data_IF_506447275116
#
_entry.id   IF_506447275116
#
_cell.length_a   1.000
_cell.length_b   1.000
_cell.length_c   1.000
_cell.angle_alpha   90.00
_cell.angle_beta   90.00
_cell.angle_gamma   90.00
#
_symmetry.space_group_name_H-M   'P 1'
#
loop_
_entity.id
_entity.type
_entity.pdbx_description
1 polymer ?
#
# COMPACT_ATOMS: atom_id res chain seq x y z
N UNK A 1 18.33 0.66 24.37
CA UNK A 1 17.08 0.63 23.20
C UNK A 1 16.24 -0.50 23.46
N UNK A 2 15.42 -0.13 24.10
CA UNK A 2 14.23 -1.40 23.96
C UNK A 2 13.58 -1.26 22.18
N UNK A 3 13.73 -3.37 22.08
CA UNK A 3 14.16 -3.55 20.73
C UNK A 3 12.42 -3.33 20.18
N UNK A 4 12.11 -3.05 19.24
CA UNK A 4 10.58 -3.41 18.96
C UNK A 4 9.77 -4.61 19.18
N UNK A 5 8.40 -4.39 19.21
CA UNK A 5 7.49 -5.51 20.14
C UNK A 5 6.56 -5.94 19.72
N UNK A 6 5.70 -6.74 18.72
CA UNK A 6 5.15 -7.06 18.36
C UNK A 6 3.60 -6.90 19.30
N UNK A 7 2.40 -6.20 18.75
CA UNK A 7 1.70 -5.96 19.45
C UNK A 7 1.89 -4.99 21.23
N UNK A 8 2.78 -4.63 21.36
CA UNK A 8 3.24 -3.78 22.09
C UNK A 8 2.25 -2.32 22.44
N UNK A 9 2.42 -1.50 23.70
CA UNK A 9 1.23 -0.72 23.89
C UNK A 9 1.52 0.23 22.56
N UNK A 10 2.63 0.37 22.09
CA UNK A 10 2.93 1.43 21.65
C UNK A 10 2.38 1.60 19.72
N UNK A 11 2.98 -0.24 19.54
CA UNK A 11 2.71 -0.77 18.02
C UNK A 11 1.08 -0.34 17.98
N UNK A 12 -0.04 -0.95 18.83
CA UNK A 12 -1.63 -1.01 19.09
C UNK A 12 -1.94 0.34 18.79
N UNK A 13 -1.46 1.04 19.62
CA UNK A 13 -1.80 2.94 19.65
C UNK A 13 -1.78 3.59 18.35
N UNK A 14 -0.55 2.68 17.61
CA UNK A 14 -0.11 3.29 15.95
C UNK A 14 -1.17 2.75 14.78
N UNK A 15 -1.27 1.42 15.02
CA UNK A 15 -2.35 0.72 14.52
C UNK A 15 -4.11 1.49 14.71
N UNK A 16 -3.95 2.00 16.06
CA UNK A 16 -5.17 3.19 16.03
C UNK A 16 -5.78 3.78 15.51
N UNK A 17 -4.13 4.83 15.71
CA UNK A 17 -3.91 5.87 14.98
C UNK A 17 -4.58 6.22 13.07
N UNK A 18 -3.48 5.37 12.86
CA UNK A 18 -3.74 5.21 11.32
C UNK A 18 -5.19 4.51 10.66
N UNK A 19 -6.15 3.79 11.83
CA UNK A 19 -7.48 3.12 11.76
C UNK A 19 -7.90 4.63 11.61
N UNK A 20 -8.34 5.25 12.43
CA UNK A 20 -8.89 6.57 12.95
C UNK A 20 -8.90 7.49 12.20
N UNK A 21 -7.37 7.66 11.32
CA UNK A 21 -7.18 8.50 10.03
C UNK A 21 -7.73 8.05 8.86
N UNK A 22 -8.00 6.73 8.79
CA UNK A 22 -8.57 6.12 7.78
C UNK A 22 -10.23 6.39 7.92
N UNK A 23 -10.76 6.09 9.06
CA UNK A 23 -12.54 6.57 9.46
C UNK A 23 -12.28 7.77 9.31
N UNK A 24 -11.95 8.56 9.52
CA UNK A 24 -11.73 10.32 9.21
C UNK A 24 -12.00 10.56 8.09
N UNK A 25 -11.11 10.33 6.94
CA UNK A 25 -10.96 10.20 5.63
C UNK A 25 -12.06 9.62 5.12
N UNK A 26 -12.88 8.32 5.34
CA UNK A 26 -14.00 7.83 4.71
C UNK A 26 -15.30 8.43 5.09
N UNK A 27 -15.32 9.34 6.21
CA UNK A 27 -16.91 10.01 6.84
C UNK A 27 -16.62 11.32 6.39
N UNK A 28 -15.39 12.06 6.11
CA UNK A 28 -15.29 13.46 6.06
C UNK A 28 -15.14 13.65 4.37
N UNK A 29 -14.99 12.61 3.93
CA UNK A 29 -14.74 12.76 1.71
C UNK A 29 -15.89 13.76 1.29
N UNK A 30 -17.03 13.74 2.04
CA UNK A 30 -17.83 14.66 1.03
C UNK A 30 -17.21 16.16 1.50
N UNK A 31 -17.20 16.65 2.73
CA UNK A 31 -16.38 17.81 3.20
C UNK A 31 -15.35 17.83 2.87
N UNK A 32 -13.91 16.81 2.71
CA UNK A 32 -13.02 17.05 1.63
C UNK A 32 -13.29 17.60 0.21
N UNK A 33 -13.82 16.57 -0.35
CA UNK A 33 -13.76 17.23 -1.59
C UNK A 33 -14.56 18.64 -2.02
N UNK A 34 -15.48 19.75 -1.69
CA UNK A 34 -16.15 20.26 -1.20
C UNK A 34 -15.36 21.41 -1.17
N UNK A 35 -14.38 21.55 -0.16
CA UNK A 35 -13.53 22.48 0.02
C UNK A 35 -11.92 22.16 -0.15
N UNK A 36 -12.17 22.85 -1.47
CA UNK A 36 -10.54 23.21 -2.18
C UNK A 36 -9.03 22.99 -1.07
N UNK A 37 -9.26 23.80 -0.42
CA UNK A 37 -8.00 23.90 0.45
C UNK A 37 -7.84 22.89 1.66
N UNK A 38 -8.54 22.44 1.91
CA UNK A 38 -8.61 21.01 2.31
C UNK A 38 -8.48 20.45 1.74
N UNK A 39 -9.17 19.52 0.90
CA UNK A 39 -8.56 18.85 -0.50
C UNK A 39 -7.31 18.98 -0.77
N UNK A 40 -6.36 20.04 -1.34
CA UNK A 40 -5.20 20.20 -1.45
C UNK A 40 -4.28 19.93 -0.26
N UNK A 41 -4.47 20.64 1.00
CA UNK A 41 -3.90 20.23 2.35
C UNK A 41 -3.56 18.89 2.54
N UNK A 42 -4.96 17.76 2.37
CA UNK A 42 -4.32 17.00 3.35
C UNK A 42 -3.39 15.78 1.64
N UNK A 43 -3.76 16.01 0.77
CA UNK A 43 -2.70 16.08 -0.47
C UNK A 43 -1.57 16.25 -0.47
N UNK A 44 -1.39 17.37 0.14
CA UNK A 44 -0.15 17.62 0.07
C UNK A 44 0.79 17.09 0.97
N UNK A 45 0.31 16.95 2.32
CA UNK A 45 0.56 16.36 3.66
C UNK A 45 1.12 14.75 3.69
N UNK A 46 0.15 14.45 2.93
CA UNK A 46 0.25 12.85 2.11
C UNK A 46 1.39 12.83 1.19
N UNK A 47 1.59 13.56 0.07
CA UNK A 47 2.66 13.56 -0.31
C UNK A 47 4.29 14.16 0.60
N UNK A 48 4.42 15.28 1.05
CA UNK A 48 5.04 16.02 1.63
C UNK A 48 5.89 15.00 2.90
N UNK A 49 4.90 14.31 3.32
CA UNK A 49 5.13 13.60 4.95
C UNK A 49 6.27 12.31 4.56
N UNK A 50 5.27 11.54 3.75
CA UNK A 50 6.09 9.81 2.78
C UNK A 50 7.39 10.75 2.38
N UNK A 51 8.02 11.69 1.63
CA UNK A 51 8.93 12.08 0.72
C UNK A 51 9.90 12.69 2.34
N UNK A 52 9.32 13.05 2.74
CA UNK A 52 10.09 13.77 3.71
C UNK A 52 10.75 12.97 4.76
N UNK A 53 10.00 11.97 5.01
CA UNK A 53 10.34 10.77 5.92
C UNK A 53 11.68 9.76 5.65
N UNK A 54 11.00 9.59 4.26
CA UNK A 54 12.34 8.99 3.36
C UNK A 54 13.46 9.78 2.84
N UNK A 55 13.40 11.07 2.77
CA UNK A 55 14.74 11.59 2.41
C UNK A 55 15.36 11.70 3.91
N UNK A 56 15.08 12.03 5.17
CA UNK A 56 15.33 12.05 6.49
C UNK A 56 15.82 10.99 6.75
N UNK A 57 15.28 9.27 6.29
CA UNK A 57 16.29 8.12 6.06
C UNK A 57 16.91 8.24 5.67
N UNK A 58 17.26 8.46 4.04
CA UNK A 58 18.52 8.48 3.18
C UNK A 58 19.62 9.69 4.12
N UNK A 59 19.74 10.46 5.19
CA UNK A 59 20.41 11.71 5.26
C UNK A 59 20.47 10.74 6.87
N UNK A 60 20.31 10.05 7.52
CA UNK A 60 20.75 9.09 8.60
C UNK A 60 21.34 7.81 8.05
N UNK A 61 20.73 7.05 7.27
CA UNK A 61 21.97 6.24 6.68
C UNK A 61 23.22 6.47 6.09
N UNK A 62 23.47 7.49 5.86
CA UNK A 62 24.58 8.17 5.25
C UNK A 62 25.21 8.80 6.21
N UNK A 63 24.73 9.44 7.21
CA UNK A 63 25.15 9.81 8.49
C UNK A 63 25.75 8.66 9.21
N UNK A 64 24.84 7.85 9.33
CA UNK A 64 25.41 6.55 10.55
C UNK A 64 26.24 5.55 9.79
N UNK A 65 27.11 5.75 8.20
CA UNK A 65 27.74 5.12 7.50
C UNK A 65 27.19 3.63 7.48
N UNK A 66 25.62 3.61 7.18
CA UNK A 66 25.16 2.69 7.45
C UNK A 66 24.28 2.25 5.68
N UNK A 67 24.63 3.43 5.07
CA UNK A 67 24.18 3.27 3.34
C UNK A 67 24.53 2.23 2.46
N UNK A 68 24.40 1.05 2.15
CA UNK A 68 24.15 0.01 1.18
C UNK A 68 23.31 -0.11 -0.10
N UNK A 69 24.52 0.00 -1.41
CA UNK A 69 23.22 -0.02 -2.45
C UNK A 69 22.82 -0.76 -2.70
N UNK A 70 23.09 -2.01 -1.87
CA UNK A 70 22.43 -3.29 -1.98
C UNK A 70 20.48 -3.41 -1.45
N UNK A 71 20.42 -2.78 -0.20
CA UNK A 71 19.86 -3.06 0.60
C UNK A 71 18.62 -1.24 0.74
N UNK A 72 19.98 0.10 0.43
CA UNK A 72 19.15 1.19 0.66
C UNK A 72 18.09 1.96 -0.18
N UNK A 73 18.49 1.59 -1.52
CA UNK A 73 17.34 2.25 -1.98
C UNK A 73 16.04 1.56 -2.25
N UNK A 74 15.10 2.52 -2.93
CA UNK A 74 14.18 2.55 -2.84
C UNK A 74 13.17 1.31 -3.73
N UNK A 75 13.97 0.50 -3.92
CA UNK A 75 13.15 -0.67 -4.75
C UNK A 75 13.01 -1.96 -4.08
N UNK A 76 12.46 -1.74 -2.89
CA UNK A 76 11.91 -2.79 -2.29
C UNK A 76 10.41 -2.04 -2.61
N UNK A 77 9.50 -3.26 -2.45
CA UNK A 77 8.29 -3.40 -3.29
C UNK A 77 7.33 -2.04 -2.37
N UNK A 78 7.38 -1.60 -1.04
CA UNK A 78 6.84 -0.42 -0.38
C UNK A 78 7.56 0.95 -0.65
N UNK A 79 8.64 0.70 -1.06
CA UNK A 79 9.55 1.95 -1.31
C UNK A 79 8.83 2.77 -2.79
N UNK A 80 8.77 1.47 -3.52
CA UNK A 80 8.44 1.58 -5.06
C UNK A 80 7.14 2.52 -4.83
N UNK A 81 5.97 1.54 -4.01
CA UNK A 81 4.65 2.05 -3.54
C UNK A 81 4.24 3.76 -2.97
N UNK A 82 5.41 3.93 -2.36
CA UNK A 82 5.41 5.49 -1.87
C UNK A 82 5.27 6.18 -3.14
N UNK A 83 6.39 6.00 -3.79
CA UNK A 83 6.83 6.98 -4.98
C UNK A 83 5.65 7.03 -5.89
N UNK A 84 5.11 5.59 -6.60
CA UNK A 84 3.95 6.06 -7.05
C UNK A 84 2.44 6.26 -6.58
N UNK A 85 2.44 5.95 -5.21
CA UNK A 85 1.35 6.84 -4.63
C UNK A 85 1.54 8.44 -4.35
N UNK A 86 2.56 8.66 -3.99
CA UNK A 86 2.80 10.45 -4.85
C UNK A 86 2.94 10.80 -6.28
N UNK A 87 3.41 10.04 -6.86
CA UNK A 87 3.22 10.11 -8.24
C UNK A 87 1.25 10.30 -8.69
N UNK A 88 0.71 9.30 -8.43
CA UNK A 88 -0.40 9.17 -8.91
C UNK A 88 -1.32 10.05 -7.84
N UNK A 89 -1.28 10.51 -6.27
CA UNK A 89 -1.92 11.89 -5.90
C UNK A 89 -1.23 13.16 -6.46
N UNK A 90 0.22 13.38 -7.42
CA UNK A 90 0.35 14.56 -8.05
C UNK A 90 -0.44 14.42 -9.29
N UNK A 91 -0.60 13.12 -10.21
CA UNK A 91 -0.87 13.41 -11.99
C UNK A 91 -2.54 12.86 -11.66
N UNK A 92 -3.22 12.31 -10.46
CA UNK A 92 -4.36 11.70 -10.79
C UNK A 92 -3.99 10.34 -12.03
N UNK A 93 -3.40 9.91 -12.33
CA UNK A 93 -2.92 8.83 -13.08
C UNK A 93 -3.56 7.22 -12.88
N UNK A 94 -4.92 6.90 -12.72
CA UNK A 94 -5.85 5.95 -12.74
C UNK A 94 -5.40 4.35 -12.89
N UNK A 95 -4.01 4.69 -14.41
CA UNK A 95 -3.18 3.19 -14.26
C UNK A 95 -2.61 2.74 -13.81
N UNK A 96 -1.65 3.53 -12.71
CA UNK A 96 -1.17 4.07 -11.55
C UNK A 96 -1.59 3.46 -10.32
N UNK A 97 -2.39 4.05 -10.01
CA UNK A 97 -3.73 3.90 -9.43
C UNK A 97 -4.30 2.41 -9.30
N UNK A 98 -4.33 1.71 -10.24
CA UNK A 98 -4.92 0.58 -10.43
C UNK A 98 -3.81 -0.85 -9.90
N UNK A 99 -2.91 -0.48 -10.59
CA UNK A 99 -1.57 -0.97 -10.34
C UNK A 99 -1.39 -1.31 -8.61
N UNK A 100 -0.44 -0.01 -8.30
CA UNK A 100 -0.44 0.25 -6.65
C UNK A 100 -1.48 -0.40 -5.76
N UNK A 101 -3.04 0.19 -6.24
CA UNK A 101 -4.42 -0.83 -5.25
C UNK A 101 -3.93 -2.09 -4.45
N UNK A 102 -3.65 -2.85 -5.43
CA UNK A 102 -3.66 -4.24 -5.26
C UNK A 102 -1.65 -4.58 -4.30
N UNK A 103 -0.59 -4.64 -5.11
CA UNK A 103 0.50 -5.05 -4.29
C UNK A 103 0.75 -4.19 -3.59
N UNK A 104 0.20 -2.38 -3.33
CA UNK A 104 1.07 -1.47 -2.23
C UNK A 104 0.22 -1.21 -1.35
N UNK A 105 -1.16 -2.08 -1.24
CA UNK A 105 -1.76 -1.75 -0.12
C UNK A 105 -2.29 -3.53 0.59
N UNK A 106 -1.71 -4.67 0.19
CA UNK A 106 -1.15 -5.73 0.41
C UNK A 106 0.42 -5.77 1.25
N UNK A 107 0.94 -5.10 0.68
CA UNK A 107 2.53 -5.07 0.89
C UNK A 107 2.33 -4.24 2.75
N UNK A 108 1.77 -2.80 2.17
CA UNK A 108 1.86 -1.84 3.64
C UNK A 108 0.74 -2.60 4.76
N UNK A 109 -0.53 -3.01 4.27
CA UNK A 109 -1.19 -3.56 5.23
C UNK A 109 -0.52 -4.88 6.11
N UNK A 110 0.30 -5.77 5.29
CA UNK A 110 1.59 -6.66 5.90
C UNK A 110 2.10 -5.56 6.72
N UNK A 111 2.90 -5.11 6.12
CA UNK A 111 4.53 -3.94 7.00
C UNK A 111 3.60 -3.41 7.97
N UNK A 112 2.61 -2.69 8.24
CA UNK A 112 2.29 -2.45 9.23
C UNK A 112 1.72 -3.21 10.41
N UNK A 113 0.95 -4.56 9.88
CA UNK A 113 0.25 -5.27 11.23
C UNK A 113 1.83 -6.78 11.37
N UNK A 114 2.65 -6.62 11.21
CA UNK A 114 3.91 -7.75 11.01
C UNK A 114 5.00 -6.66 10.88
N UNK A 115 4.89 -5.60 10.96
CA UNK A 115 6.63 -5.01 11.12
C UNK A 115 7.62 -5.83 11.85
N UNK A 116 8.56 -5.72 10.33
CA UNK A 116 10.47 -5.70 10.25
C UNK A 116 11.06 -4.84 10.54
N UNK A 117 10.98 -4.10 12.39
CA UNK A 117 12.08 -3.29 11.81
C UNK A 117 12.48 -3.47 13.48
N UNK A 118 13.69 -2.99 14.12
CA UNK A 118 14.43 -3.62 15.31
C UNK A 118 14.03 -2.54 16.35
N UNK A 119 14.08 -1.22 16.01
CA UNK A 119 13.86 0.08 16.56
C UNK A 119 12.08 0.25 17.17
N UNK A 120 12.24 0.21 18.72
CA UNK A 120 10.82 0.86 18.94
C UNK A 120 10.29 2.41 18.89
N UNK A 121 9.24 2.62 19.19
CA UNK A 121 9.05 4.39 19.56
C UNK A 121 10.02 4.92 20.68
N UNK A 122 10.78 6.01 21.30
CA UNK A 122 10.21 7.12 19.88
C UNK A 122 11.37 7.22 18.77
N UNK A 123 12.28 6.05 18.48
CA UNK A 123 13.51 6.16 17.66
C UNK A 123 12.62 6.84 15.94
N UNK A 124 13.69 7.65 15.66
CA UNK A 124 13.27 7.87 14.31
C UNK A 124 12.83 6.34 12.80
N UNK A 125 13.89 5.34 13.00
CA UNK A 125 13.63 4.39 12.21
C UNK A 125 12.13 3.84 12.49
N UNK A 126 11.52 4.03 13.72
CA UNK A 126 9.90 3.34 14.08
C UNK A 126 8.76 4.45 13.13
N UNK A 127 9.39 5.95 13.61
CA UNK A 127 8.17 7.14 13.19
C UNK A 127 8.46 6.83 11.58
N UNK A 128 9.44 6.70 10.93
CA UNK A 128 9.63 6.70 9.51
C UNK A 128 8.79 5.65 8.71
N UNK A 129 9.17 4.17 9.79
CA UNK A 129 8.26 3.17 8.95
C UNK A 129 7.19 3.36 8.97
N UNK A 130 6.54 3.50 10.05
CA UNK A 130 4.93 3.74 9.82
C UNK A 130 4.56 4.65 9.51
N UNK A 131 5.11 6.01 9.09
CA UNK A 131 4.49 7.40 8.57
C UNK A 131 4.71 6.67 6.57
N UNK A 132 5.51 6.29 6.20
CA UNK A 132 5.65 5.72 4.95
C UNK A 132 4.76 4.69 5.07
N UNK A 133 4.09 3.55 5.61
CA UNK A 133 3.45 2.18 5.56
C UNK A 133 2.11 2.60 5.87
N UNK A 134 1.69 3.77 6.92
CA UNK A 134 0.49 4.11 6.73
C UNK A 134 0.25 4.96 5.84
N UNK A 135 0.79 6.06 5.40
CA UNK A 135 0.84 6.94 3.95
C UNK A 135 0.54 5.95 2.98
N UNK A 136 1.02 5.03 2.59
CA UNK A 136 0.44 4.66 1.56
C UNK A 136 -0.86 4.07 1.42
N UNK A 137 -1.33 3.37 2.49
CA UNK A 137 -2.41 2.69 2.80
C UNK A 137 -3.58 3.79 2.17
N UNK A 138 -3.06 5.13 3.12
CA UNK A 138 -4.27 6.40 3.74
C UNK A 138 -4.20 7.16 2.22
N UNK A 139 -3.20 7.13 1.26
CA UNK A 139 -2.81 7.38 0.17
C UNK A 139 -3.31 6.75 -0.96
N UNK A 140 -3.74 5.12 -1.15
CA UNK A 140 -4.73 4.41 -1.66
C UNK A 140 -5.93 4.87 -1.29
N UNK A 141 -6.12 4.82 -0.18
CA UNK A 141 -7.84 5.19 -0.14
C UNK A 141 -8.32 6.33 0.15
N UNK A 142 -7.51 7.05 -0.14
CA UNK A 142 -7.66 8.64 -0.54
C UNK A 142 -7.86 8.91 -1.95
N UNK A 143 -7.25 7.73 -2.58
CA UNK A 143 -7.67 7.77 -4.50
C UNK A 143 -9.09 7.49 -4.34
N UNK A 144 -8.96 5.80 -3.53
CA UNK A 144 -10.55 5.55 -3.64
C UNK A 144 -11.83 6.58 -3.59
N UNK A 145 -11.53 6.81 -2.22
CA UNK A 145 -12.80 7.45 -1.29
C UNK A 145 -12.84 9.23 -2.13
N UNK A 146 -11.80 9.66 -2.46
CA UNK A 146 -11.98 11.08 -2.96
C UNK A 146 -11.74 11.45 -4.49
N UNK A 147 -10.85 10.69 -5.08
CA UNK A 147 -11.04 10.76 -6.39
C UNK A 147 -12.32 9.76 -7.28
N UNK A 148 -12.22 8.50 -6.50
CA UNK A 148 -13.48 8.16 -6.69
C UNK A 148 -13.11 6.57 -7.46
N UNK A 149 -11.41 6.60 -7.62
CA UNK A 149 -11.03 5.21 -8.08
C UNK A 149 -11.94 4.15 -7.89
N UNK A 150 -11.86 3.06 -8.60
CA UNK A 150 -12.45 1.79 -7.93
C UNK A 150 -11.46 0.68 -8.90
N UNK A 151 -10.79 -0.19 -8.54
CA UNK A 151 -10.09 -1.46 -8.99
C UNK A 151 -11.07 -2.28 -10.17
N UNK A 152 -10.76 -2.66 -10.61
CA UNK A 152 -11.98 -3.89 -11.58
C UNK A 152 -10.70 -5.36 -11.19
N UNK A 153 -11.82 -6.15 -11.27
CA UNK A 153 -10.86 -7.75 -11.14
C UNK A 153 -9.66 -7.56 -12.84
N UNK A 154 -10.09 -6.73 -13.84
CA UNK A 154 -8.65 -6.86 -15.20
C UNK A 154 -7.66 -6.00 -14.02
N UNK A 155 -7.41 -4.95 -13.53
CA UNK A 155 -6.80 -4.17 -12.73
C UNK A 155 -5.93 -5.40 -11.68
N UNK A 156 -6.74 -6.24 -11.10
CA UNK A 156 -5.75 -7.14 -10.03
C UNK A 156 -4.97 -8.12 -10.84
N UNK A 157 -5.23 -8.64 -12.05
CA UNK A 157 -4.59 -9.47 -13.12
C UNK A 157 -3.38 -8.29 -13.31
N UNK A 158 -3.46 -7.22 -13.77
CA UNK A 158 -2.96 -6.10 -14.35
C UNK A 158 -1.71 -6.20 -13.25
N UNK A 159 -2.27 -5.76 -11.98
CA UNK A 159 -1.31 -5.30 -10.84
C UNK A 159 -0.26 -6.99 -10.33
N UNK A 160 -0.76 -8.10 -10.65
CA UNK A 160 -0.04 -9.17 -10.48
C UNK A 160 1.35 -9.06 -11.74
N UNK A 161 0.44 -8.79 -12.88
CA UNK A 161 1.40 -8.89 -14.34
C UNK A 161 2.44 -7.81 -14.26
N UNK A 162 2.66 -6.96 -13.49
CA UNK A 162 3.19 -5.87 -13.41
C UNK A 162 4.56 -6.15 -12.46
N UNK A 163 4.18 -6.61 -11.31
CA UNK A 163 4.74 -6.97 -10.39
C UNK A 163 6.07 -8.10 -10.93
N UNK A 164 5.63 -9.11 -11.86
CA UNK A 164 6.62 -9.87 -12.13
C UNK A 164 7.21 -9.48 -13.17
N UNK A 165 7.09 -8.58 -13.99
CA UNK A 165 7.18 -7.64 -14.98
C UNK A 165 8.57 -6.19 -14.21
N UNK A 166 7.78 -5.69 -13.24
CA UNK A 166 9.15 -5.17 -12.37
C UNK A 166 9.80 -6.35 -11.50
N UNK A 167 9.88 -7.45 -11.34
CA UNK A 167 11.08 -8.07 -10.54
C UNK A 167 11.89 -8.47 -11.73
N UNK A 168 12.23 -8.83 -12.62
CA UNK A 168 12.93 -8.86 -13.52
C UNK A 168 14.27 -7.48 -14.04
N UNK A 169 13.66 -6.64 -14.15
CA UNK A 169 14.81 -5.31 -13.84
C UNK A 169 15.69 -5.29 -12.26
N UNK A 170 14.89 -5.31 -11.40
CA UNK A 170 15.17 -5.58 -9.81
C UNK A 170 16.28 -6.42 -9.95
N UNK A 171 15.95 -8.05 -10.02
CA UNK A 171 16.70 -9.17 -9.85
C UNK A 171 17.69 -8.62 -10.71
N UNK A 172 17.65 -8.35 -11.80
CA UNK A 172 19.14 -7.83 -12.74
C UNK A 172 19.72 -7.04 -12.16
N UNK A 173 19.45 -6.06 -11.31
CA UNK A 173 20.23 -4.64 -10.94
C UNK A 173 20.87 -5.24 -9.60
N UNK A 174 20.07 -6.17 -8.73
CA UNK A 174 20.15 -6.88 -7.34
C UNK A 174 21.97 -8.04 -7.93
N UNK A 175 21.66 -8.47 -8.69
CA UNK A 175 23.09 -9.03 -9.26
C UNK A 175 24.04 -8.00 -9.45
N UNK A 176 24.14 -6.84 -9.95
CA UNK A 176 25.48 -5.42 -10.22
C UNK A 176 25.96 -5.22 -8.73
N UNK A 177 24.76 -5.18 -8.43
CA UNK A 177 25.40 -3.91 -6.72
C UNK A 177 24.98 -4.82 -5.78
N UNK A 178 24.74 -6.43 -5.74
CA UNK A 178 25.41 -7.72 -4.99
C UNK A 178 23.63 -7.26 -4.07
N UNK A 179 23.12 -6.56 -4.29
CA UNK A 179 21.57 -6.24 -3.69
C UNK A 179 20.38 -7.39 -3.40
N UNK A 180 19.38 -7.25 -2.79
CA UNK A 180 18.43 -8.34 -2.34
C UNK A 180 16.99 -7.80 -2.29
N UNK A 181 16.25 -6.52 -3.27
CA UNK A 181 15.31 -6.10 -3.31
C UNK A 181 14.30 -7.35 -3.86
N UNK A 182 13.63 -7.11 -2.90
CA UNK A 182 12.02 -7.70 -3.06
C UNK A 182 12.57 -9.23 -2.75
N UNK A 183 13.38 -9.90 -2.10
CA UNK A 183 13.93 -10.91 -1.87
C UNK A 183 14.29 -11.91 -2.80
N UNK A 184 14.62 -11.85 -4.22
CA UNK A 184 14.59 -12.07 -5.03
C UNK A 184 15.86 -12.54 -5.18
N UNK A 185 16.54 -12.60 -4.71
CA UNK A 185 18.18 -13.58 -4.73
C UNK A 185 18.32 -14.67 -3.46
N UNK A 186 17.97 -13.93 -2.49
CA UNK A 186 17.83 -15.23 -1.11
C UNK A 186 16.79 -14.35 -0.32
N UNK A 187 16.30 -15.51 0.48
CA UNK A 187 15.39 -15.02 1.58
C UNK A 187 16.13 -13.70 2.74
N UNK A 188 15.03 -13.23 3.92
CA UNK A 188 16.37 -12.19 4.55
C UNK A 188 16.44 -13.45 5.66
N UNK A 189 17.70 -12.94 6.26
CA UNK A 189 18.60 -13.64 7.39
C UNK A 189 17.41 -13.38 8.31
N UNK A 190 18.00 -14.58 8.98
CA UNK A 190 16.74 -14.85 10.39
C UNK A 190 15.36 -15.78 10.18
N UNK A 191 14.65 -16.19 11.37
CA UNK A 191 13.23 -16.88 10.70
C UNK A 191 12.39 -16.01 10.34
N UNK A 192 12.21 -16.54 9.15
CA UNK A 192 11.04 -15.59 8.18
C UNK A 192 10.28 -17.01 7.84
N UNK A 193 9.25 -16.67 7.57
CA UNK A 193 7.83 -17.57 6.80
C UNK A 193 7.99 -17.49 5.40
N UNK A 194 9.41 -17.27 4.45
CA UNK A 194 9.73 -17.82 3.24
C UNK A 194 10.38 -19.16 3.49
N UNK A 195 11.16 -19.20 4.74
CA UNK A 195 11.88 -20.95 5.10
C UNK A 195 10.94 -21.49 4.85
N UNK A 196 9.73 -21.54 4.97
CA UNK A 196 8.82 -22.57 4.87
C UNK A 196 8.46 -22.88 3.54
N UNK A 197 8.80 -22.09 2.30
CA UNK A 197 8.50 -22.24 1.04
C UNK A 197 9.15 -22.76 0.13
N UNK A 198 10.22 -23.40 0.63
CA UNK A 198 11.45 -24.07 -0.17
C UNK A 198 12.68 -23.26 -0.75
N UNK A 199 13.23 -23.84 -1.10
CA UNK A 199 14.62 -22.82 -1.37
C UNK A 199 14.47 -21.94 -3.13
N UNK A 200 15.04 -21.58 -3.15
CA UNK A 200 15.32 -20.59 -4.61
C UNK A 200 15.29 -21.71 -5.77
N UNK A 201 14.50 -20.83 -6.92
CA UNK A 201 13.16 -19.94 -6.30
C UNK A 201 12.16 -20.44 -6.02
N UNK A 202 11.72 -21.78 -5.69
CA UNK A 202 10.12 -22.17 -5.33
C UNK A 202 9.69 -21.03 -4.38
N UNK A 203 10.35 -20.74 -3.71
CA UNK A 203 9.38 -19.55 -2.84
C UNK A 203 8.99 -18.32 -3.52
N UNK A 204 9.63 -17.87 -4.36
CA UNK A 204 9.01 -16.67 -5.26
C UNK A 204 7.75 -17.36 -5.83
N UNK A 205 7.63 -18.37 -6.57
CA UNK A 205 6.46 -18.88 -7.06
C UNK A 205 5.38 -19.27 -5.76
N UNK A 206 5.55 -19.70 -4.76
CA UNK A 206 4.78 -19.49 -3.60
C UNK A 206 4.51 -18.21 -3.29
N UNK A 207 5.05 -17.06 -3.17
CA UNK A 207 5.16 -16.07 -2.88
C UNK A 207 3.67 -15.44 -3.72
N UNK A 208 3.87 -15.87 -5.36
CA UNK A 208 3.22 -15.07 -6.43
C UNK A 208 2.10 -15.88 -6.00
N UNK A 209 1.61 -16.74 -5.64
CA UNK A 209 0.19 -17.72 -5.03
C UNK A 209 -0.62 -17.26 -4.46
N UNK A 210 0.51 -16.89 -3.17
CA UNK A 210 -0.04 -16.44 -1.90
C UNK A 210 -0.80 -15.09 -2.39
N UNK A 211 -0.11 -14.15 -3.51
CA UNK A 211 -0.84 -12.41 -3.60
C UNK A 211 -2.11 -13.01 -4.60
N UNK A 212 -2.15 -13.84 -4.81
CA UNK A 212 -3.51 -14.31 -5.47
C UNK A 212 -4.30 -13.71 -5.32
N UNK A 213 -4.85 -15.05 -3.69
CA UNK A 213 -5.74 -14.77 -2.94
C UNK A 213 -5.89 -13.40 -1.97
N UNK A 214 -4.84 -13.07 -1.84
CA UNK A 214 -4.57 -11.97 -1.10
C UNK A 214 -5.53 -10.37 -1.74
N UNK A 215 -4.99 -10.47 -3.20
CA UNK A 215 -5.62 -9.47 -3.81
C UNK A 215 -7.17 -9.94 -3.90
N UNK A 216 -7.98 -10.85 -4.19
CA UNK A 216 -9.03 -11.29 -4.26
C UNK A 216 -9.65 -10.39 -2.88
N UNK A 217 -9.24 -10.89 -1.57
CA UNK A 217 -9.41 -10.07 -0.44
C UNK A 217 -9.69 -8.44 -0.82
N UNK A 218 -8.45 -8.27 -1.25
CA UNK A 218 -8.78 -6.48 -1.26
C UNK A 218 -9.42 -6.02 -2.56
N UNK A 219 -9.58 -6.82 -3.56
CA UNK A 219 -11.18 -6.77 -4.68
C UNK A 219 -12.13 -6.61 -4.07
N UNK A 220 -12.70 -7.87 -3.08
CA UNK A 220 -14.12 -8.19 -1.83
C UNK A 220 -14.95 -6.49 -1.98
N UNK A 221 -14.55 -5.99 -0.98
CA UNK A 221 -15.46 -4.96 -0.68
C UNK A 221 -15.89 -4.10 -1.85
N UNK A 222 -15.09 -3.91 -2.70
CA UNK A 222 -15.34 -2.66 -4.00
C UNK A 222 -16.42 -3.60 -4.67
N UNK A 223 -15.79 -4.78 -5.07
CA UNK A 223 -17.12 -5.70 -5.73
C UNK A 223 -18.20 -5.73 -5.19
N UNK A 224 -18.59 -5.89 -3.99
CA UNK A 224 -19.94 -6.09 -3.34
C UNK A 224 -20.80 -4.85 -3.56
N UNK A 225 -19.64 -3.81 -3.05
CA UNK A 225 -20.43 -2.07 -3.12
C UNK A 225 -20.76 -1.97 -4.41
N UNK A 226 -19.72 -2.25 -5.71
CA UNK A 226 -20.34 -1.98 -6.66
C UNK A 226 -21.72 -2.54 -7.46
N UNK A 227 -21.96 -3.94 -7.36
CA UNK A 227 -23.19 -4.63 -7.08
C UNK A 227 -24.14 -4.30 -6.64
N UNK A 228 -24.26 -4.00 -5.62
CA UNK A 228 -25.52 -3.63 -4.36
C UNK A 228 -25.71 -2.13 -5.48
N UNK A 229 -25.25 -1.32 -5.91
CA UNK A 229 -25.41 0.08 -6.51
C UNK A 229 -25.79 -0.57 -7.56
N UNK A 230 -25.41 -1.17 -8.89
CA UNK A 230 -25.84 -2.02 -9.89
C UNK A 230 -27.29 -2.39 -9.70
N UNK A 231 -27.80 -3.19 -8.77
CA UNK A 231 -28.82 -3.94 -8.14
C UNK A 231 -30.11 -2.81 -8.20
N UNK A 232 -29.52 -1.96 -7.59
CA UNK A 232 -30.80 -0.42 -6.78
C UNK A 232 -30.59 0.21 -8.37
N UNK A 233 -29.83 0.27 -9.39
CA UNK A 233 -30.34 1.13 -10.07
C UNK A 233 -30.96 0.45 -11.22
N UNK A 234 -31.26 -0.58 -11.22
CA UNK A 234 -32.00 -1.41 -12.28
C UNK A 234 -33.14 -1.81 -11.42
N UNK A 235 -33.17 -1.91 -10.13
CA UNK A 235 -34.91 -1.86 -9.32
C UNK A 235 -35.36 -0.52 -9.60
N UNK A 236 -34.66 0.21 -9.52
CA UNK A 236 -35.50 1.55 -9.58
C UNK A 236 -35.58 1.99 -11.12
N UNK A 237 -34.99 1.87 -12.38
CA UNK A 237 -35.77 1.30 -13.34
C UNK A 237 -36.65 0.63 -13.83
N UNK A 238 -36.82 -0.70 -13.57
CA UNK A 238 -37.86 -0.90 -13.31
C UNK A 238 -39.19 -0.58 -13.30
N UNK A 239 -39.35 -0.20 -11.93
CA UNK A 239 -40.14 0.51 -10.79
C UNK A 239 -40.73 1.69 -11.88
N UNK A 240 -40.08 2.20 -12.80
CA UNK A 240 -40.01 3.65 -13.50
C UNK A 240 -40.98 3.08 -14.86
N UNK A 241 -41.13 1.89 -15.16
CA UNK A 241 -41.11 2.04 -16.31
C UNK A 241 -42.55 1.14 -16.21
N UNK A 242 -42.54 -0.04 -14.89
CA UNK A 242 -44.32 -0.34 -14.81
C UNK A 242 -44.68 0.59 -13.33
N UNK A 243 -45.23 1.72 -13.78
CA UNK A 243 -46.29 2.65 -12.99
C UNK A 243 -47.25 1.56 -12.23
N UNK A 244 -47.24 0.51 -11.64
CA UNK A 244 -48.67 0.10 -11.22
C UNK A 244 -49.54 0.77 -11.14
N UNK A 245 -50.49 0.28 -12.63
CA UNK A 245 -51.80 0.93 -12.50
C UNK A 245 -52.35 0.22 -11.44
N UNK A 246 -52.67 1.05 -9.71
CA UNK A 246 -53.75 0.34 -9.18
C UNK A 246 -54.90 1.30 -9.56
N UNK A 247 -56.01 0.41 -9.25
CA UNK A 247 -57.49 0.54 -9.22
C UNK A 247 -57.88 1.87 -8.67
#
# INVERSE_FOLDING_TARGET
MNGFVLFSKQHIITLLIILLLLISLYYFKHLIKKKKKVYLFIRSLLIISMLLVEFLLYGWLIKTNQWDWGDSLPLQLCGISMYLCCYTLITKNYKVYEIIYFWGLAGAIQSVLTPDIKYAFPHFKYIQFFITHGGIILSICYMTFIFGYTPTFRSLLKSFLYLIILAIPIYLLDYFIKGNYLFLRAKPPGANLLDFFGPWPYYLIVLGLLLIPYFLILYSPIHLINNKKKKQSQFNSSNKINPIESP
#
